data_IF_908752608177
#
_entry.id   IF_908752608177
#
_cell.length_a   1.000
_cell.length_b   1.000
_cell.length_c   1.000
_cell.angle_alpha   90.00
_cell.angle_beta   90.00
_cell.angle_gamma   90.00
#
_symmetry.space_group_name_H-M   'P 1'
#
loop_
_entity.id
_entity.type
_entity.pdbx_description
1 polymer ?
#
# COMPACT_ATOMS: atom_id res chain seq x y z
N UNK A 1 -8.63 11.65 4.58
CA UNK A 1 -7.19 10.96 4.77
C UNK A 1 -7.12 9.22 4.65
N UNK A 2 -7.56 9.14 6.10
CA UNK A 2 -7.58 6.98 6.16
C UNK A 2 -8.22 6.31 5.18
N UNK A 3 -9.09 6.71 4.73
CA UNK A 3 -9.97 5.94 3.67
C UNK A 3 -9.24 6.01 2.08
N UNK A 4 -8.69 6.87 1.69
CA UNK A 4 -7.45 6.82 1.17
C UNK A 4 -6.80 5.55 1.00
N UNK A 5 -6.31 4.71 2.18
CA UNK A 5 -5.69 3.60 2.70
C UNK A 5 -6.40 2.35 2.10
N UNK A 6 -7.73 2.53 1.72
CA UNK A 6 -8.74 1.58 1.36
C UNK A 6 -8.71 1.95 -0.75
N UNK A 7 -7.94 0.92 -1.07
CA UNK A 7 -8.51 1.04 -2.29
C UNK A 7 -9.72 0.18 -2.96
N UNK A 8 -10.08 0.12 -4.20
CA UNK A 8 -11.00 -0.65 -4.80
C UNK A 8 -11.42 -1.98 -4.37
N UNK A 9 -12.22 -2.94 -5.35
CA UNK A 9 -12.15 -4.32 -5.04
C UNK A 9 -11.30 -4.55 -5.50
N UNK A 10 -11.05 -6.39 -5.48
CA UNK A 10 -10.64 -6.87 -6.06
C UNK A 10 -10.94 -7.28 -7.75
N UNK A 11 -9.94 -6.93 -8.87
CA UNK A 11 -10.49 -7.04 -9.92
C UNK A 11 -10.85 -5.61 -10.67
N UNK A 12 -10.90 -5.00 -9.54
CA UNK A 12 -11.74 -2.84 -10.43
C UNK A 12 -10.30 -2.97 -10.91
N UNK A 13 -10.34 -1.57 -11.73
CA UNK A 13 -9.29 -0.49 -12.01
C UNK A 13 -9.26 0.33 -10.76
N UNK A 14 -9.43 0.36 -9.87
CA UNK A 14 -8.97 1.26 -8.81
C UNK A 14 -7.72 0.66 -8.05
N UNK A 15 -7.15 1.47 -7.44
CA UNK A 15 -5.41 1.12 -6.84
C UNK A 15 -5.42 1.57 -5.68
N UNK A 16 -4.37 1.12 -4.72
CA UNK A 16 -4.27 0.86 -3.32
C UNK A 16 -4.46 -0.34 -2.84
N UNK A 17 -4.53 -0.42 -1.68
CA UNK A 17 -4.41 -1.87 -1.10
C UNK A 17 -5.96 -2.44 -0.89
N UNK A 18 -6.27 -3.31 -2.05
CA UNK A 18 -7.39 -3.67 -2.27
C UNK A 18 -7.87 -4.16 -1.23
N UNK A 19 -9.42 -3.94 -1.28
CA UNK A 19 -10.22 -4.33 0.31
C UNK A 19 -10.03 -5.62 0.54
N UNK A 20 -10.21 -6.71 -0.36
CA UNK A 20 -10.27 -8.06 0.40
C UNK A 20 -8.37 -8.45 1.18
N UNK A 21 -7.35 -7.68 0.70
CA UNK A 21 -6.43 -8.09 1.37
C UNK A 21 -6.23 -7.15 2.98
N UNK A 22 -7.19 -5.89 2.82
CA UNK A 22 -7.66 -5.29 4.29
C UNK A 22 -8.26 -6.19 5.43
N UNK A 23 -9.06 -6.41 4.71
CA UNK A 23 -10.38 -8.18 5.06
C UNK A 23 -9.81 -9.43 5.49
N UNK A 24 -8.59 -10.03 5.16
CA UNK A 24 -7.95 -10.70 5.44
C UNK A 24 -6.70 -10.56 6.59
N UNK A 25 -6.09 -9.51 6.23
CA UNK A 25 -5.43 -8.50 7.43
C UNK A 25 -6.42 -8.85 8.79
N UNK A 26 -7.90 -8.27 8.88
CA UNK A 26 -8.04 -7.64 9.73
C UNK A 26 -8.57 -9.21 10.16
N UNK A 27 -8.97 -10.16 9.65
CA UNK A 27 -9.41 -11.71 9.91
C UNK A 27 -7.82 -12.44 10.49
N UNK A 28 -6.83 -11.86 10.04
CA UNK A 28 -5.96 -12.99 10.39
C UNK A 28 -5.80 -12.52 11.91
N UNK A 29 -5.35 -10.81 12.26
CA UNK A 29 -4.88 -10.20 13.29
C UNK A 29 -6.46 -10.46 14.27
N UNK A 30 -7.69 -11.20 14.14
CA UNK A 30 -8.81 -11.39 14.97
C UNK A 30 -8.33 -12.51 14.98
N UNK A 31 -7.95 -13.68 14.55
CA UNK A 31 -7.58 -14.58 14.87
C UNK A 31 -6.46 -15.42 15.45
N UNK A 32 -5.30 -14.51 15.42
CA UNK A 32 -4.04 -14.18 16.72
C UNK A 32 -4.89 -13.66 17.64
N UNK A 33 -5.28 -12.97 17.81
CA UNK A 33 -5.77 -12.98 19.35
C UNK A 33 -6.71 -13.48 19.70
N UNK A 34 -7.35 -14.20 19.12
CA UNK A 34 -8.55 -15.51 19.35
C UNK A 34 -7.21 -16.66 20.00
N UNK A 35 -6.22 -17.12 19.48
CA UNK A 35 -5.47 -17.96 19.81
C UNK A 35 -4.30 -17.67 20.97
N UNK A 36 -4.18 -16.19 21.30
CA UNK A 36 -3.61 -15.63 22.41
C UNK A 36 -4.53 -16.47 23.79
N UNK A 37 -5.60 -16.09 23.37
CA UNK A 37 -7.01 -16.51 24.65
C UNK A 37 -6.95 -18.07 24.45
N UNK A 38 -7.08 -18.53 23.35
CA UNK A 38 -7.26 -20.01 23.36
C UNK A 38 -6.18 -20.73 23.04
N UNK A 39 -4.91 -21.27 23.18
CA UNK A 39 -3.71 -21.42 22.65
C UNK A 39 -4.42 -23.15 22.54
N UNK A 40 -5.29 -23.82 22.55
CA UNK A 40 -5.53 -25.29 21.80
C UNK A 40 -6.40 -25.29 20.70
N UNK A 41 -7.02 -23.99 20.40
CA UNK A 41 -7.56 -23.31 19.30
C UNK A 41 -7.24 -23.53 17.72
N UNK A 42 -7.56 -24.27 17.01
CA UNK A 42 -6.95 -24.41 15.42
C UNK A 42 -8.19 -23.76 14.83
N UNK A 43 -7.97 -22.80 14.48
CA UNK A 43 -8.86 -21.47 13.44
C UNK A 43 -8.57 -20.79 12.20
N UNK A 44 -9.12 -21.82 11.01
CA UNK A 44 -8.16 -21.24 9.90
C UNK A 44 -9.58 -19.69 9.14
N UNK A 45 -8.13 -19.08 8.88
CA UNK A 45 -8.83 -17.96 8.00
C UNK A 45 -9.67 -18.31 6.48
N UNK A 46 -10.93 -17.80 6.72
CA UNK A 46 -12.10 -18.04 5.74
C UNK A 46 -12.30 -16.92 4.97
N UNK A 47 -12.27 -16.85 3.46
CA UNK A 47 -12.76 -15.87 2.52
C UNK A 47 -13.85 -16.46 1.98
N UNK A 48 -15.44 -15.98 2.24
CA UNK A 48 -16.51 -16.84 1.77
C UNK A 48 -16.35 -18.59 2.43
N UNK A 49 -16.53 -19.27 1.30
CA UNK A 49 -16.97 -20.95 1.93
C UNK A 49 -15.37 -21.59 1.56
N UNK A 50 -14.28 -20.71 1.25
CA UNK A 50 -12.75 -21.11 0.95
C UNK A 50 -12.01 -20.74 2.08
N UNK A 51 -11.13 -21.76 2.72
CA UNK A 51 -9.89 -21.34 4.05
C UNK A 51 -9.10 -20.83 2.88
N UNK A 52 -8.28 -19.80 3.44
CA UNK A 52 -7.04 -19.41 2.96
C UNK A 52 -6.20 -20.08 3.57
N UNK A 53 -4.69 -20.10 2.82
CA UNK A 53 -3.39 -21.23 3.03
C UNK A 53 -2.80 -19.93 4.06
N UNK A 54 -2.14 -20.67 5.49
CA UNK A 54 -1.29 -19.42 5.59
C UNK A 54 -0.33 -18.37 4.65
N UNK A 55 -0.07 -19.45 3.91
CA UNK A 55 1.28 -19.04 2.70
C UNK A 55 0.63 -17.60 2.20
N UNK A 56 -0.54 -17.60 1.75
CA UNK A 56 -1.06 -16.22 0.91
C UNK A 56 -1.42 -14.97 2.16
N UNK A 57 -1.39 -15.51 3.20
CA UNK A 57 -1.81 -14.74 4.48
C UNK A 57 -0.21 -13.82 4.63
N UNK A 58 0.14 -14.65 5.35
CA UNK A 58 1.88 -14.47 5.42
C UNK A 58 2.27 -13.18 4.06
N UNK A 59 2.11 -13.74 3.17
CA UNK A 59 2.35 -13.41 1.95
C UNK A 59 1.58 -11.67 1.35
N UNK A 60 0.28 -11.50 2.18
CA UNK A 60 -0.52 -10.38 2.30
C UNK A 60 0.03 -9.56 3.12
N UNK A 61 0.70 -9.75 4.54
CA UNK A 61 1.20 -9.00 5.45
C UNK A 61 2.09 -8.61 5.38
N UNK A 62 3.22 -9.14 4.77
CA UNK A 62 4.39 -8.67 3.83
C UNK A 62 4.24 -7.71 2.29
N UNK A 63 2.98 -7.56 1.79
CA UNK A 63 3.03 -6.90 0.89
C UNK A 63 2.18 -5.42 1.80
N UNK A 64 1.87 -5.76 3.09
CA UNK A 64 1.02 -4.64 3.39
C UNK A 64 2.56 -3.99 4.18
N UNK A 65 3.30 -4.34 4.80
CA UNK A 65 4.64 -3.97 5.88
C UNK A 65 5.30 -3.06 4.18
N UNK A 66 5.02 -3.63 3.10
CA UNK A 66 6.35 -3.19 2.32
C UNK A 66 5.45 -1.83 1.27
N UNK A 67 4.36 -1.62 1.46
CA UNK A 67 3.58 -0.85 1.04
C UNK A 67 3.58 0.14 2.03
N UNK A 68 3.66 0.03 3.47
CA UNK A 68 3.36 1.20 4.49
C UNK A 68 4.97 1.42 4.34
N UNK A 69 6.05 0.90 4.21
CA UNK A 69 7.39 1.20 3.79
C UNK A 69 7.60 2.32 2.96
N UNK A 70 7.27 1.88 1.79
CA UNK A 70 7.52 2.97 0.67
C UNK A 70 6.80 4.47 0.84
N UNK A 71 5.93 4.20 1.61
CA UNK A 71 4.56 5.71 2.01
C UNK A 71 5.79 6.22 2.89
N UNK A 72 6.08 5.34 3.83
CA UNK A 72 6.57 6.60 4.96
C UNK A 72 7.87 7.19 4.11
N UNK A 73 9.26 6.15 3.35
CA UNK A 73 9.78 6.61 2.25
C UNK A 73 9.57 7.76 1.87
N UNK A 74 8.80 7.58 0.85
CA UNK A 74 8.27 8.63 -0.35
C UNK A 74 8.09 10.03 0.63
N UNK A 75 7.01 10.18 1.41
CA UNK A 75 6.54 10.88 2.48
C UNK A 75 7.92 11.75 2.78
N UNK A 76 8.75 10.58 3.63
CA UNK A 76 10.23 11.60 3.63
C UNK A 76 10.63 12.53 3.12
N UNK A 77 11.17 12.04 1.98
CA UNK A 77 11.70 12.27 0.11
C UNK A 77 11.17 13.30 0.38
N UNK A 78 9.60 13.38 -0.53
CA UNK A 78 8.97 14.71 -0.86
C UNK A 78 8.90 16.00 0.44
N UNK A 79 9.09 15.33 1.74
CA UNK A 79 9.15 16.49 2.80
C UNK A 79 10.65 16.93 2.57
N UNK A 80 11.65 16.29 2.63
CA UNK A 80 12.82 16.84 2.14
C UNK A 80 12.93 17.83 1.00
N UNK A 81 12.07 17.79 -0.12
CA UNK A 81 12.28 18.60 -1.15
C UNK A 81 11.63 19.90 -0.60
N UNK A 82 11.07 20.25 0.34
CA UNK A 82 10.51 21.27 0.71
C UNK A 82 8.97 21.29 0.74
N UNK A 83 8.47 20.52 0.43
CA UNK A 83 7.00 20.30 0.06
C UNK A 83 6.76 19.88 1.83
N UNK A 84 5.46 20.68 2.54
CA UNK A 84 5.05 20.95 3.69
C UNK A 84 4.49 19.55 4.11
N UNK A 85 4.85 19.47 5.48
CA UNK A 85 4.47 17.53 5.60
C UNK A 85 2.75 17.08 5.51
N UNK A 86 2.19 18.12 5.48
CA UNK A 86 0.75 17.60 5.18
C UNK A 86 0.56 17.41 3.72
N UNK A 87 1.19 18.17 2.90
CA UNK A 87 1.04 17.94 1.66
C UNK A 87 1.85 16.95 0.80
N UNK A 88 2.99 16.34 1.68
CA UNK A 88 3.86 15.63 1.01
C UNK A 88 3.45 14.40 1.92
N UNK A 89 2.75 13.78 2.98
CA UNK A 89 1.79 12.83 3.28
C UNK A 89 0.38 12.20 2.69
N UNK A 90 -0.05 13.43 1.60
CA UNK A 90 -1.19 13.53 1.34
C UNK A 90 -0.98 12.98 -0.63
N UNK A 91 0.35 13.51 -0.97
CA UNK A 91 0.81 13.00 -1.92
C UNK A 91 1.05 11.80 -1.98
N UNK A 92 1.91 11.70 -1.00
CA UNK A 92 2.62 10.13 -0.91
C UNK A 92 1.56 9.26 -0.94
N UNK A 93 0.65 8.98 -0.36
CA UNK A 93 -0.55 8.12 -0.09
C UNK A 93 -1.35 8.44 -1.33
N UNK A 94 -1.58 9.28 -2.10
CA UNK A 94 -2.96 9.69 -3.00
C UNK A 94 -1.50 9.13 -4.38
N UNK A 95 -0.52 9.21 -4.61
CA UNK A 95 0.30 8.62 -5.67
C UNK A 95 0.10 7.02 -5.52
N UNK A 96 0.74 6.57 -4.31
CA UNK A 96 1.02 5.01 -4.27
C UNK A 96 -1.00 4.27 -3.97
N UNK A 97 -1.47 5.28 -3.49
CA UNK A 97 -2.82 4.61 -3.76
C UNK A 97 -3.64 5.11 -5.15
N UNK A 98 -3.03 5.23 -6.18
CA UNK A 98 -3.34 5.82 -7.44
C UNK A 98 -4.79 6.71 -7.35
N UNK A 99 -5.00 7.19 -6.70
CA UNK A 99 -6.15 7.86 -5.60
C UNK A 99 -6.38 9.37 -7.79
N UNK A 100 -4.81 9.88 -7.28
CA UNK A 100 -5.11 11.39 -8.25
C UNK A 100 -5.03 12.53 -6.24
N UNK A 101 -5.81 13.35 -6.25
CA UNK A 101 -5.67 14.53 -5.93
C UNK A 101 -5.15 13.87 -4.09
N UNK A 102 -4.63 14.89 -3.70
CA UNK A 102 -4.42 14.65 -2.05
C UNK A 102 -5.00 15.95 -1.68
N UNK A 103 -4.39 16.50 -0.23
CA UNK A 103 -4.90 17.25 0.69
C UNK A 103 -3.60 18.42 0.56
N UNK A 104 -4.46 19.50 1.05
CA UNK A 104 -2.34 20.87 1.13
C UNK A 104 -2.75 21.51 -0.21
N UNK A 105 -1.33 22.01 -0.69
CA UNK A 105 -1.09 22.51 -2.02
C UNK A 105 -1.18 20.88 -3.12
N UNK A 106 -1.18 20.08 -2.40
CA UNK A 106 -1.96 18.98 -3.67
C UNK A 106 -2.93 18.38 -3.56
N UNK A 107 -4.34 18.95 -3.10
CA UNK A 107 -5.52 19.08 -3.05
C UNK A 107 -6.30 19.36 -4.21
N UNK A 108 -7.91 19.31 -4.52
CA UNK A 108 -8.54 19.46 -5.65
C UNK A 108 -8.49 20.83 -5.97
N UNK A 109 -8.09 21.91 -5.10
CA UNK A 109 -8.16 23.36 -5.43
C UNK A 109 -6.60 23.90 -5.94
N UNK A 110 -5.65 22.61 -5.81
CA UNK A 110 -4.68 23.28 -6.12
C UNK A 110 -3.67 22.01 -7.33
N UNK A 111 -2.43 21.88 -7.54
CA UNK A 111 -2.29 20.60 -8.77
C UNK A 111 -0.88 20.30 -8.52
N UNK A 112 0.07 19.52 -9.01
CA UNK A 112 1.20 19.38 -9.00
C UNK A 112 2.24 19.82 -9.41
N UNK A 113 2.02 21.14 -10.17
CA UNK A 113 2.64 21.46 -11.10
C UNK A 113 4.16 22.15 -10.41
N UNK A 114 3.81 22.74 -9.48
CA UNK A 114 4.39 23.30 -8.41
C UNK A 114 5.62 22.90 -7.97
N UNK A 115 5.78 21.09 -7.68
CA UNK A 115 6.46 20.55 -7.65
C UNK A 115 7.93 20.48 -8.02
N UNK A 116 8.99 20.45 -7.02
CA UNK A 116 10.31 20.29 -7.99
C UNK A 116 10.56 19.41 -8.46
N UNK A 117 11.34 19.34 -9.41
CA UNK A 117 11.49 17.83 -10.25
C UNK A 117 11.67 16.70 -9.62
N UNK A 118 12.39 16.77 -8.71
CA UNK A 118 12.99 15.12 -7.85
C UNK A 118 11.71 14.63 -6.83
N UNK A 119 10.92 15.79 -6.69
CA UNK A 119 9.22 15.52 -6.01
C UNK A 119 8.24 14.47 -7.10
N UNK A 120 8.53 15.10 -8.66
CA UNK A 120 7.65 14.44 -9.17
C UNK A 120 7.97 13.01 -9.81
N UNK A 121 9.26 12.69 -9.78
CA UNK A 121 9.74 11.73 -9.94
C UNK A 121 9.52 10.77 -9.06
N UNK A 122 9.53 11.02 -7.85
CA UNK A 122 9.00 10.23 -6.53
C UNK A 122 7.36 10.34 -6.53
N UNK A 123 6.49 10.76 -7.28
CA UNK A 123 5.45 10.96 -7.32
C UNK A 123 4.99 9.74 -8.69
N UNK A 124 6.04 9.73 -9.51
CA UNK A 124 5.80 8.95 -10.89
C UNK A 124 6.10 7.15 -10.20
N UNK A 125 7.43 7.03 -9.49
CA UNK A 125 7.25 5.73 -9.00
C UNK A 125 6.47 5.18 -7.86
N UNK A 126 5.78 5.61 -7.18
CA UNK A 126 5.02 5.94 -6.22
C UNK A 126 4.03 5.38 -6.74
N UNK A 127 3.37 6.33 -8.34
CA UNK A 127 2.10 5.66 -9.15
C UNK A 127 2.39 4.57 -9.40
N UNK A 128 4.04 3.97 -10.24
CA UNK A 128 4.02 2.91 -10.70
C UNK A 128 3.93 1.67 -10.09
N UNK A 129 4.26 1.76 -8.51
CA UNK A 129 4.71 0.71 -7.70
C UNK A 129 3.01 0.52 -7.34
N UNK A 130 2.53 1.49 -7.29
CA UNK A 130 0.75 1.18 -6.28
C UNK A 130 0.15 0.81 -7.86
N UNK A 131 0.38 0.85 -9.23
CA UNK A 131 -0.50 0.27 -10.36
C UNK A 131 -0.11 -1.25 -10.66
N UNK A 132 1.46 -1.46 -10.55
CA UNK A 132 2.12 -2.78 -11.21
C UNK A 132 2.07 -3.50 -10.15
N UNK A 133 1.75 -3.61 -8.84
CA UNK A 133 1.87 -4.24 -7.66
C UNK A 133 3.20 -4.18 -7.26
N UNK A 134 3.84 -3.93 -6.09
CA UNK A 134 4.70 -4.03 -5.51
C UNK A 134 5.39 -4.91 -5.68
N UNK A 135 5.11 -6.46 -5.81
CA UNK A 135 6.10 -7.51 -5.64
C UNK A 135 6.45 -7.42 -7.28
N UNK A 136 5.85 -7.24 -8.36
CA UNK A 136 6.61 -6.89 -9.87
C UNK A 136 7.55 -5.63 -9.70
N UNK A 137 7.74 -4.57 -9.18
CA UNK A 137 8.43 -3.90 -9.21
C UNK A 137 9.92 -4.13 -8.22
N UNK A 138 9.40 -4.50 -7.25
CA UNK A 138 10.58 -5.09 -6.45
C UNK A 138 11.44 -6.66 -6.80
N UNK A 139 11.02 -6.94 -7.30
CA UNK A 139 11.27 -8.45 -8.52
C UNK A 139 12.06 -8.07 -9.74
N UNK A 140 11.93 -7.06 -10.08
CA UNK A 140 12.88 -5.96 -11.13
C UNK A 140 14.22 -6.25 -10.60
N UNK A 141 14.15 -5.58 -8.89
CA UNK A 141 15.10 -5.38 -8.48
C UNK A 141 16.17 -6.32 -7.99
N UNK A 142 15.49 -7.75 -7.85
CA UNK A 142 16.28 -9.21 -7.41
C UNK A 142 17.33 -10.08 -8.06
N UNK A 143 18.48 -9.62 -8.17
CA UNK A 143 19.16 -10.40 -9.17
C UNK A 143 18.77 -11.74 -10.18
N UNK A 144 18.21 -12.37 -9.05
CA UNK A 144 18.03 -14.14 -9.10
C UNK A 144 16.87 -14.10 -9.94
N UNK A 145 16.07 -12.74 -10.42
CA UNK A 145 15.07 -12.80 -11.38
C UNK A 145 15.98 -12.80 -12.68
N UNK A 146 16.72 -12.09 -12.96
CA UNK A 146 17.64 -12.10 -14.20
C UNK A 146 18.24 -13.03 -14.61
N UNK A 147 18.94 -13.94 -13.53
CA UNK A 147 19.53 -15.23 -13.64
C UNK A 147 18.75 -16.22 -14.00
N UNK A 148 18.79 -16.62 -15.43
CA UNK A 148 18.41 -18.22 -15.50
C UNK A 148 19.03 -19.22 -14.83
#
# INVERSE_FOLDING_TARGET
FFFMFVGGCAGSTGGGLKVVRIMLLLKQAYRELYRIVHPRAVRAVRLGDRVVDPAILHSVANLFILWILIFVVATLVLAATGLDFVSALAASIANLGNIGPGFGSVGPTDNYAHLHWIAKIVCIVCMLAGRLEIYAILLLFVPAFWRR
#
